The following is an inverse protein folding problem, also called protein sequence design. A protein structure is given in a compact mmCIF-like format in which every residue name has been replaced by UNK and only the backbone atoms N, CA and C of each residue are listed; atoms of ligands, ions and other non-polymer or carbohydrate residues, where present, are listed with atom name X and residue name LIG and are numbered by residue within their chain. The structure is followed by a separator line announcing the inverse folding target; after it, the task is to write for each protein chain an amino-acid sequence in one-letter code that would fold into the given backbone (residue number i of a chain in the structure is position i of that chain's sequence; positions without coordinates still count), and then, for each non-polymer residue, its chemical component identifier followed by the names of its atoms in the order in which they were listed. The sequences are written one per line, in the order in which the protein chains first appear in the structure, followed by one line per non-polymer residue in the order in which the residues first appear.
data_IF_050083042611
#
_entry.id   IF_050083042611
#
_cell.length_a   1.000
_cell.length_b   1.000
_cell.length_c   1.000
_cell.angle_alpha   90.00
_cell.angle_beta   90.00
_cell.angle_gamma   90.00
#
_symmetry.space_group_name_H-M   'P 1'
#
loop_
_entity.id
_entity.type
_entity.pdbx_description
1 polymer ?
#
# COMPACT_ATOMS: atom_id res chain seq x y z
N UNK A 1 18.44 -9.98 11.52
CA UNK A 1 17.30 -10.34 10.84
C UNK A 1 17.46 -9.91 9.37
N UNK A 2 16.96 -10.99 8.74
CA UNK A 2 17.16 -10.88 6.97
C UNK A 2 15.92 -10.65 6.49
N UNK A 3 16.02 -8.65 6.17
CA UNK A 3 14.82 -8.29 6.09
C UNK A 3 14.75 -8.37 4.38
N UNK A 4 15.79 -8.92 3.85
CA UNK A 4 15.89 -9.29 2.34
C UNK A 4 14.51 -10.41 2.31
N UNK A 5 14.07 -11.36 3.22
CA UNK A 5 13.78 -12.70 3.49
C UNK A 5 12.55 -12.89 3.67
N UNK A 6 12.10 -11.17 4.39
CA UNK A 6 10.79 -10.43 4.73
C UNK A 6 9.63 -10.76 3.14
N UNK A 7 8.71 -10.87 3.53
CA UNK A 7 7.38 -10.07 2.67
C UNK A 7 7.22 -9.34 2.54
N UNK A 8 6.53 -8.09 1.88
CA UNK A 8 6.10 -6.77 1.99
C UNK A 8 5.60 -6.39 2.86
N UNK A 9 4.49 -7.08 2.88
CA UNK A 9 3.59 -7.45 4.09
C UNK A 9 4.33 -6.99 5.49
N UNK A 10 4.99 -8.01 5.66
CA UNK A 10 6.00 -8.29 6.77
C UNK A 10 6.59 -6.81 7.51
N UNK A 11 7.44 -6.63 5.86
CA UNK A 11 8.11 -5.04 6.23
C UNK A 11 7.63 -3.94 6.75
N UNK A 12 6.21 -3.93 5.78
CA UNK A 12 5.47 -3.49 6.45
C UNK A 12 4.90 -3.07 7.84
N UNK A 13 4.47 -3.80 8.13
CA UNK A 13 3.95 -4.34 9.73
C UNK A 13 5.05 -3.79 10.53
N UNK A 14 6.63 -4.61 10.20
CA UNK A 14 7.41 -4.20 10.86
C UNK A 14 7.82 -2.43 10.98
N UNK A 15 7.59 -1.89 9.46
CA UNK A 15 7.86 -0.22 9.82
C UNK A 15 7.29 0.32 10.58
N UNK A 16 5.95 -0.09 10.79
CA UNK A 16 4.79 0.65 11.41
C UNK A 16 4.96 -0.06 13.44
N UNK A 17 5.84 -0.70 13.58
CA UNK A 17 5.84 -1.34 14.72
C UNK A 17 6.61 -0.74 15.64
N UNK A 18 6.08 0.54 16.31
CA UNK A 18 6.72 1.14 17.48
C UNK A 18 7.23 0.41 18.82
N UNK A 19 7.08 -0.83 18.78
CA UNK A 19 7.82 -1.60 19.83
C UNK A 19 8.81 -2.20 19.81
N UNK A 20 9.09 -2.29 18.21
CA UNK A 20 10.93 -2.61 17.37
C UNK A 20 11.97 -1.41 17.80
N UNK A 21 12.96 -2.12 17.94
CA UNK A 21 14.09 -1.03 18.49
C UNK A 21 14.04 -0.57 17.11
N UNK A 22 14.56 0.89 16.81
CA UNK A 22 14.86 1.78 16.23
C UNK A 22 15.79 1.55 14.70
N UNK A 23 16.53 0.41 15.20
CA UNK A 23 17.32 0.07 14.11
C UNK A 23 17.23 -1.18 13.31
N UNK A 24 16.16 -1.90 14.09
CA UNK A 24 15.20 -2.93 13.40
C UNK A 24 14.35 -2.63 12.11
N UNK A 25 13.60 -1.35 12.78
CA UNK A 25 12.93 -0.05 11.55
C UNK A 25 14.01 0.38 10.72
N UNK A 26 14.65 1.19 10.79
CA UNK A 26 15.68 1.26 9.88
C UNK A 26 16.17 0.30 9.00
N UNK A 27 16.70 -0.67 9.29
CA UNK A 27 17.02 -1.70 8.37
C UNK A 27 16.43 -2.35 7.90
N UNK A 28 14.72 -2.65 8.06
CA UNK A 28 13.63 -2.86 6.75
C UNK A 28 13.41 -1.93 5.89
N UNK A 29 13.22 -0.92 6.34
CA UNK A 29 12.64 0.48 5.51
C UNK A 29 14.49 0.48 4.20
N UNK A 30 14.97 0.44 4.80
CA UNK A 30 16.31 0.51 3.99
C UNK A 30 16.83 -0.49 2.95
N UNK A 31 16.05 -2.12 3.32
CA UNK A 31 16.27 -3.04 2.42
C UNK A 31 15.29 -3.03 1.50
N UNK A 32 14.10 -1.98 1.63
CA UNK A 32 12.98 -2.21 0.71
C UNK A 32 13.49 -1.10 -0.01
N UNK A 33 13.76 -0.18 0.69
CA UNK A 33 14.89 1.18 -0.79
C UNK A 33 15.65 0.43 -2.07
N UNK A 34 16.46 -0.21 -1.09
CA UNK A 34 17.23 -0.99 -2.25
C UNK A 34 16.54 -2.27 -3.21
N UNK A 35 15.62 -2.58 -2.84
CA UNK A 35 14.68 -3.50 -3.89
C UNK A 35 13.95 -2.23 -4.76
N UNK A 36 13.59 -1.33 -4.40
CA UNK A 36 12.88 0.04 -5.39
C UNK A 36 13.89 0.18 -6.18
N UNK A 37 15.43 0.21 -5.85
CA UNK A 37 16.29 0.92 -6.64
C UNK A 37 17.13 0.38 -7.55
N UNK A 38 17.16 -1.26 -7.66
CA UNK A 38 17.28 -2.33 -8.11
C UNK A 38 16.19 -2.66 -9.43
N UNK A 39 15.06 -2.25 -8.64
CA UNK A 39 13.59 -2.28 -9.84
C UNK A 39 13.91 -1.70 -10.76
N UNK A 40 13.96 -0.32 -10.41
CA UNK A 40 13.97 0.86 -11.03
C UNK A 40 15.25 0.89 -12.14
N UNK A 41 16.45 0.54 -11.80
CA UNK A 41 17.64 0.25 -12.58
C UNK A 41 17.31 -0.86 -13.25
N UNK A 42 16.65 -2.09 -13.34
CA UNK A 42 16.63 -3.24 -14.27
C UNK A 42 15.24 -2.77 -15.50
N UNK A 43 14.34 -1.86 -14.48
CA UNK A 43 13.36 -1.36 -15.83
C UNK A 43 13.89 0.13 -16.69
N UNK A 44 14.88 0.50 -16.35
CA UNK A 44 15.60 1.74 -17.04
C UNK A 44 16.66 0.79 -18.41
N UNK A 45 16.66 -0.05 -18.12
CA UNK A 45 17.52 -1.09 -19.15
C UNK A 45 17.08 -1.11 -20.95
N UNK A 46 16.34 0.47 -21.18
CA UNK A 46 16.90 0.67 -22.96
C UNK A 46 16.66 2.30 -22.98
N UNK A 47 17.68 2.69 -22.77
CA UNK A 47 18.18 3.35 -23.84
C UNK A 47 19.96 3.82 -23.70
N UNK A 48 20.84 3.73 -24.42
CA UNK A 48 22.14 3.75 -25.03
C UNK A 48 23.06 3.52 -24.31
N UNK A 49 23.73 2.28 -24.24
CA UNK A 49 25.31 2.39 -24.37
C UNK A 49 25.72 3.86 -25.23
N UNK A 50 26.48 4.63 -24.72
CA UNK A 50 27.25 5.44 -24.65
C UNK A 50 27.84 6.55 -23.70
N UNK A 51 29.23 5.97 -23.47
CA UNK A 51 30.33 7.16 -22.81
C UNK A 51 30.30 7.99 -22.14
N UNK A 52 31.34 7.71 -21.28
CA UNK A 52 32.11 8.97 -20.85
C UNK A 52 32.09 10.06 -21.21
N UNK A 53 31.47 11.17 -20.13
CA UNK A 53 32.12 12.38 -19.89
C UNK A 53 31.65 13.57 -18.67
N UNK A 54 32.42 14.16 -18.29
CA UNK A 54 31.95 14.85 -17.12
C UNK A 54 31.28 15.96 -18.08
N UNK A 55 30.30 16.76 -16.64
CA UNK A 55 29.83 18.07 -16.35
C UNK A 55 28.50 18.50 -15.86
N UNK A 56 28.48 19.02 -14.90
CA UNK A 56 26.74 19.16 -14.34
C UNK A 56 26.25 20.07 -15.05
N UNK A 57 24.82 19.95 -15.91
CA UNK A 57 24.03 20.80 -16.05
C UNK A 57 22.20 20.07 -15.96
N UNK A 58 21.80 20.39 -15.30
CA UNK A 58 20.32 19.75 -15.27
C UNK A 58 19.63 20.21 -13.32
N UNK A 59 19.74 21.10 -13.22
CA UNK A 59 19.14 21.74 -12.08
C UNK A 59 17.38 22.30 -12.24
N UNK A 60 17.02 21.23 -12.98
CA UNK A 60 15.45 21.54 -13.85
C UNK A 60 14.48 20.31 -13.29
N UNK A 61 15.02 18.83 -13.36
CA UNK A 61 14.63 17.86 -12.88
C UNK A 61 14.90 16.82 -12.03
N UNK A 62 15.70 17.65 -10.73
CA UNK A 62 15.68 17.27 -9.35
C UNK A 62 14.54 18.03 -8.61
N UNK A 63 13.80 19.21 -8.81
CA UNK A 63 13.18 19.57 -8.21
C UNK A 63 11.84 19.07 -8.35
N UNK A 64 11.62 18.12 -8.99
CA UNK A 64 10.36 17.45 -9.05
C UNK A 64 10.89 15.60 -8.80
N UNK A 65 12.02 15.40 -8.35
CA UNK A 65 11.79 14.12 -8.47
C UNK A 65 12.36 14.13 -6.77
N UNK A 66 12.75 15.48 -5.92
CA UNK A 66 12.90 15.87 -4.50
C UNK A 66 11.62 15.51 -3.96
N UNK A 67 10.42 15.60 -4.26
CA UNK A 67 9.04 15.84 -4.12
C UNK A 67 8.76 14.55 -4.06
N UNK A 68 8.95 13.79 -4.79
CA UNK A 68 8.94 11.89 -5.19
C UNK A 68 9.46 11.30 -4.28
N UNK A 69 10.68 11.63 -3.46
CA UNK A 69 11.86 11.16 -2.98
C UNK A 69 11.28 11.55 -0.70
N UNK A 70 10.38 12.36 -1.22
CA UNK A 70 9.63 12.50 0.60
C UNK A 70 8.16 12.03 0.95
N UNK A 71 7.59 11.37 -0.22
CA UNK A 71 6.44 10.65 0.14
C UNK A 71 6.26 9.28 -0.05
N UNK A 72 7.22 8.47 0.96
CA UNK A 72 7.19 7.26 0.80
C UNK A 72 6.44 5.90 0.48
N UNK A 73 5.18 6.29 -0.64
CA UNK A 73 4.17 5.45 -1.68
C UNK A 73 4.18 5.86 -2.58
N UNK A 74 4.32 5.26 -3.58
CA UNK A 74 4.14 5.52 -4.83
C UNK A 74 2.32 5.92 -4.60
N UNK A 75 2.18 7.33 -5.49
CA UNK A 75 0.67 7.71 -5.36
C UNK A 75 -0.34 6.67 -5.77
N UNK A 76 -0.07 5.72 -6.82
CA UNK A 76 -0.93 4.86 -7.14
C UNK A 76 -1.54 3.59 -6.11
N UNK A 77 -0.37 3.75 -4.85
CA UNK A 77 -0.33 2.76 -3.99
C UNK A 77 -1.42 3.43 -2.52
N UNK A 78 -1.20 4.60 -2.45
CA UNK A 78 -2.45 5.64 -1.68
C UNK A 78 -3.97 5.32 -2.44
N UNK A 79 -3.84 5.21 -3.55
CA UNK A 79 -5.57 5.24 -4.07
C UNK A 79 -5.95 3.51 -4.39
N UNK A 80 -5.16 2.77 -4.11
CA UNK A 80 -5.34 1.60 -4.07
C UNK A 80 -5.85 1.47 -2.92
N UNK A 81 -5.22 1.87 -1.81
CA UNK A 81 -5.83 1.42 -0.60
C UNK A 81 -6.73 2.10 0.29
N UNK A 82 -6.80 3.34 -0.40
CA UNK A 82 -8.27 4.33 -0.59
C UNK A 82 -9.40 3.90 -1.02
N UNK A 83 -9.36 3.19 -2.53
CA UNK A 83 -10.31 2.60 -3.01
C UNK A 83 -10.70 0.88 -2.22
N UNK A 84 -9.48 0.50 -2.11
CA UNK A 84 -10.12 -0.97 -0.84
C UNK A 84 -10.87 -0.82 0.17
N UNK A 85 -10.64 0.45 0.97
CA UNK A 85 -11.05 1.30 2.35
C UNK A 85 -12.22 1.62 1.97
N UNK A 86 -12.83 2.11 1.00
CA UNK A 86 -14.14 2.51 0.06
C UNK A 86 -14.68 1.12 0.21
N UNK A 87 -14.26 0.41 -0.47
CA UNK A 87 -15.14 -0.80 -0.38
C UNK A 87 -15.51 -1.71 0.45
N UNK A 88 -14.34 -1.78 1.68
CA UNK A 88 -14.45 -2.41 2.94
C UNK A 88 -15.53 -1.83 3.77
N UNK A 89 -15.61 -0.22 3.70
CA UNK A 89 -17.16 0.84 4.33
C UNK A 89 -18.29 0.20 3.72
N UNK A 90 -18.42 -0.02 2.43
CA UNK A 90 -19.46 -0.55 1.19
C UNK A 90 -19.73 -1.58 1.86
N UNK A 91 -18.97 -2.56 1.47
CA UNK A 91 -19.41 -4.27 1.83
C UNK A 91 -20.08 -4.12 3.57
N UNK A 92 -19.35 -3.36 4.32
CA UNK A 92 -20.02 -3.36 6.05
C UNK A 92 -21.27 -2.70 5.93
N UNK A 93 -21.85 -1.84 5.05
CA UNK A 93 -23.11 -0.84 4.96
C UNK A 93 -23.94 -1.92 4.41
N UNK A 94 -23.69 -2.84 3.56
CA UNK A 94 -24.68 -3.58 2.31
C UNK A 94 -24.65 -4.38 3.46
N UNK A 95 -23.79 -5.25 4.35
CA UNK A 95 -23.86 -6.56 5.03
C UNK A 95 -24.93 -5.59 6.53
N UNK A 96 -24.99 -4.64 7.10
CA UNK A 96 -25.86 -3.88 8.00
C UNK A 96 -26.87 -4.29 7.16
N UNK A 97 -27.36 -3.92 5.71
CA UNK A 97 -28.62 -3.73 5.13
C UNK A 97 -28.96 -5.02 5.38
N UNK A 98 -28.46 -5.86 4.50
CA UNK A 98 -29.22 -7.74 4.51
C UNK A 98 -29.37 -8.01 5.68
N UNK A 99 -28.48 -8.00 7.26
CA UNK A 99 -29.16 -8.61 8.25
C UNK A 99 -30.33 -7.46 8.59
N UNK A 100 -30.57 -6.34 8.55
CA UNK A 100 -31.74 -5.27 8.78
C UNK A 100 -32.87 -6.37 8.07
N UNK A 101 -33.16 -6.23 6.68
CA UNK A 101 -34.11 -6.85 5.82
C UNK A 101 -33.87 -8.58 6.21
N UNK A 102 -33.29 -9.31 7.08
CA UNK A 102 -33.08 -10.79 7.53
C UNK A 102 -34.05 -10.55 8.67
N UNK A 103 -33.97 -9.51 9.71
CA UNK A 103 -34.61 -9.77 10.70
C UNK A 103 -36.45 -9.42 10.52
N UNK A 104 -36.53 -8.64 9.14
CA UNK A 104 -37.84 -7.71 8.51
C UNK A 104 -38.58 -9.47 8.56
N UNK A 105 -38.13 -10.08 7.65
CA UNK A 105 -38.30 -11.55 7.29
C UNK A 105 -39.09 -12.51 8.27
N UNK A 106 -37.77 -12.61 9.52
CA UNK A 106 -37.77 -13.09 10.19
C UNK A 106 -39.15 -12.51 11.51
N UNK A 107 -39.47 -11.53 11.31
CA UNK A 107 -40.67 -10.95 11.88
C UNK A 107 -41.99 -11.34 11.57
N UNK A 108 -42.08 -11.25 9.71
CA UNK A 108 -43.02 -11.67 9.02
C UNK A 108 -42.79 -12.92 9.05
N UNK A 109 -42.44 -14.36 9.23
CA UNK A 109 -42.59 -15.66 8.85
C UNK A 109 -43.03 -15.99 10.59
N UNK A 110 -42.65 -15.31 11.57
CA UNK A 110 -42.98 -15.32 12.89
C UNK A 110 -44.74 -15.02 13.29
N UNK A 111 -44.78 -13.38 12.54
CA UNK A 111 -46.37 -13.24 12.59
C UNK A 111 -47.49 -14.37 11.78
N UNK A 112 -46.76 -14.67 10.65
CA UNK A 112 -47.75 -15.95 9.80
C UNK A 112 -48.00 -16.77 10.50
N UNK A 113 -47.16 -17.41 11.29
CA UNK A 113 -47.04 -18.69 11.98
C UNK A 113 -48.12 -18.59 13.47
N UNK A 114 -48.33 -17.19 13.55
CA UNK A 114 -48.66 -17.12 14.68
C UNK A 114 -50.60 -16.58 14.18
N UNK A 115 -50.83 -17.12 12.99
CA UNK A 115 -52.29 -16.78 12.44
C UNK A 115 -53.21 -17.96 11.76
N UNK A 116 -51.72 -18.43 11.79
CA UNK A 116 -52.62 -20.16 11.55
C UNK A 116 -52.82 -20.97 12.81
#
# INVERSE_FOLDING_TARGET
MDCQKLSFDACMHAAQNERLPLRVVVQVLFSEQVKISNAIANSSGCSSSALINNKPTAAMTEATTRRQLLDGTPQSFQDGWVAAKKDINTLKFELESVKAKYLELQHDMDALQKQN
#
